data_IF_576996845000
#
_entry.id   IF_576996845000
#
_cell.length_a   1.000
_cell.length_b   1.000
_cell.length_c   1.000
_cell.angle_alpha   90.00
_cell.angle_beta   90.00
_cell.angle_gamma   90.00
#
_symmetry.space_group_name_H-M   'P 1'
#
loop_
_entity.id
_entity.type
_entity.pdbx_description
1 polymer ?
#
# COMPACT_ATOMS: atom_id res chain seq x y z
N UNK A 1 45.66 -37.63 48.55
CA UNK A 1 45.65 -39.04 47.47
C UNK A 1 43.84 -39.23 47.17
N UNK A 2 43.65 -38.99 45.86
CA UNK A 2 42.25 -39.52 45.47
C UNK A 2 41.03 -38.00 45.72
N UNK A 3 40.40 -38.15 44.84
CA UNK A 3 39.84 -38.83 43.50
C UNK A 3 39.43 -38.14 42.23
N UNK A 4 39.26 -38.59 41.53
CA UNK A 4 39.07 -38.05 39.81
C UNK A 4 37.80 -38.82 39.55
N UNK A 5 37.11 -37.85 38.90
CA UNK A 5 35.77 -38.01 38.05
C UNK A 5 34.53 -38.11 38.45
N UNK A 6 33.51 -37.64 37.84
CA UNK A 6 32.84 -37.31 36.32
C UNK A 6 31.19 -36.94 36.45
N UNK A 7 30.94 -36.47 35.93
CA UNK A 7 29.64 -36.29 35.31
C UNK A 7 28.73 -34.84 35.97
N UNK A 8 27.87 -34.27 34.52
CA UNK A 8 27.41 -34.34 33.72
C UNK A 8 27.18 -33.12 33.29
N UNK A 9 26.60 -33.16 31.54
CA UNK A 9 26.60 -32.48 30.15
C UNK A 9 24.84 -31.71 30.41
N UNK A 10 25.60 -30.19 29.73
CA UNK A 10 24.76 -29.60 28.94
C UNK A 10 25.35 -29.30 27.44
N UNK A 11 24.71 -30.02 26.78
CA UNK A 11 25.13 -29.41 25.14
C UNK A 11 24.92 -27.94 24.78
N UNK A 12 25.71 -27.12 24.42
CA UNK A 12 25.63 -26.07 23.80
C UNK A 12 25.80 -26.38 22.07
N UNK A 13 24.69 -26.69 22.02
CA UNK A 13 24.38 -26.48 20.03
C UNK A 13 24.34 -25.04 19.66
N UNK A 14 24.87 -24.18 19.52
CA UNK A 14 24.90 -23.03 18.74
C UNK A 14 24.68 -23.51 16.83
N UNK A 15 23.53 -24.09 16.61
CA UNK A 15 22.93 -23.32 15.40
C UNK A 15 23.19 -21.88 14.93
N UNK A 16 24.42 -21.79 14.04
CA UNK A 16 24.75 -20.49 13.59
C UNK A 16 23.49 -20.78 12.31
N UNK A 17 22.59 -20.31 12.19
CA UNK A 17 21.15 -19.95 11.41
C UNK A 17 21.95 -19.02 10.38
N UNK A 18 22.35 -19.40 9.45
CA UNK A 18 22.60 -18.64 7.89
C UNK A 18 21.47 -17.68 7.28
N UNK A 19 21.52 -16.59 7.39
CA UNK A 19 20.64 -15.51 6.49
C UNK A 19 20.15 -15.59 5.49
N UNK A 20 19.64 -17.29 4.99
CA UNK A 20 18.80 -16.66 3.67
C UNK A 20 18.60 -15.87 3.32
N UNK A 21 19.18 -15.39 2.12
CA UNK A 21 18.55 -14.33 1.30
C UNK A 21 16.83 -14.31 1.30
N UNK A 22 15.96 -13.80 1.51
CA UNK A 22 14.63 -13.83 1.57
C UNK A 22 14.01 -13.54 0.07
N UNK A 23 13.38 -14.23 -0.97
CA UNK A 23 13.42 -14.04 -2.11
C UNK A 23 12.21 -12.94 -1.96
N UNK A 24 12.17 -12.06 -2.56
CA UNK A 24 11.06 -11.02 -2.85
C UNK A 24 9.74 -11.70 -2.42
N UNK A 25 8.75 -10.90 -1.18
CA UNK A 25 7.52 -11.75 -1.23
C UNK A 25 7.11 -10.78 -2.11
N UNK A 26 6.70 -12.73 -2.96
CA UNK A 26 5.60 -12.01 -4.19
C UNK A 26 4.48 -11.64 -3.64
N UNK A 27 3.77 -10.35 -3.85
CA UNK A 27 2.54 -9.88 -3.34
C UNK A 27 1.70 -10.98 -4.32
N UNK A 28 0.74 -11.76 -3.61
CA UNK A 28 -0.18 -12.35 -3.93
C UNK A 28 -1.28 -11.20 -4.89
N UNK A 29 -1.73 -11.74 -5.88
CA UNK A 29 -2.86 -10.43 -6.56
C UNK A 29 -4.15 -11.08 -5.91
N UNK A 30 -4.89 -10.20 -4.94
CA UNK A 30 -5.90 -10.34 -3.83
C UNK A 30 -7.20 -10.91 -4.69
N UNK A 31 -7.86 -12.09 -3.76
CA UNK A 31 -9.19 -12.22 -4.08
C UNK A 31 -9.93 -11.01 -3.37
N UNK A 32 -10.47 -10.48 -3.92
CA UNK A 32 -11.62 -8.75 -3.90
C UNK A 32 -12.27 -9.25 -2.83
N UNK A 33 -13.03 -10.65 -2.61
CA UNK A 33 -13.53 -11.34 -1.79
C UNK A 33 -12.91 -11.13 -0.32
N UNK A 34 -11.47 -10.90 -0.53
CA UNK A 34 -10.47 -11.39 1.02
C UNK A 34 -10.28 -10.00 1.62
N UNK A 35 -10.99 -8.72 0.92
CA UNK A 35 -10.42 -7.10 1.71
C UNK A 35 -11.50 -7.69 2.47
N UNK A 36 -10.92 -6.95 3.79
CA UNK A 36 -11.39 -6.06 4.91
C UNK A 36 -12.63 -4.71 4.36
N UNK A 37 -11.92 -3.80 3.94
CA UNK A 37 -12.67 -3.21 2.79
C UNK A 37 -12.28 -2.83 1.34
N UNK A 38 -12.87 -2.31 0.79
CA UNK A 38 -12.54 -1.84 -0.42
C UNK A 38 -13.30 -0.84 -0.89
N UNK A 39 -12.40 0.58 -0.94
CA UNK A 39 -13.81 1.75 -1.32
C UNK A 39 -13.12 2.34 -2.46
N UNK A 40 -14.32 2.24 -3.58
CA UNK A 40 -13.96 2.23 -4.95
C UNK A 40 -14.47 3.72 -5.02
N UNK A 41 -15.13 4.36 -4.30
CA UNK A 41 -15.92 5.68 -4.33
C UNK A 41 -16.73 5.75 -5.86
N UNK A 42 -17.48 4.64 -6.37
CA UNK A 42 -17.88 4.55 -7.59
C UNK A 42 -19.53 5.58 -7.48
N UNK A 43 -20.27 5.45 -6.54
CA UNK A 43 -21.61 6.22 -6.17
C UNK A 43 -21.73 6.78 -4.83
N UNK A 44 -20.59 7.16 -4.27
CA UNK A 44 -20.35 7.86 -2.53
C UNK A 44 -19.14 7.92 -2.33
N UNK A 45 -18.82 7.98 -0.55
CA UNK A 45 -17.71 8.14 -0.04
C UNK A 45 -17.72 6.71 0.75
N UNK A 46 -18.43 5.75 0.42
CA UNK A 46 -18.58 4.83 0.76
C UNK A 46 -17.39 4.71 2.66
N UNK A 47 -18.47 5.35 2.90
CA UNK A 47 -18.23 5.91 4.96
C UNK A 47 -17.37 6.71 4.91
N UNK A 48 -16.44 7.42 4.19
CA UNK A 48 -15.44 8.22 4.18
C UNK A 48 -16.20 9.39 4.70
N UNK A 49 -15.19 10.09 5.82
CA UNK A 49 -15.90 11.03 6.48
C UNK A 49 -14.51 12.24 6.17
N UNK A 50 -15.24 13.51 6.27
CA UNK A 50 -14.18 14.80 6.41
C UNK A 50 -13.19 14.62 8.23
N UNK A 51 -11.86 14.56 7.34
CA UNK A 51 -11.17 14.91 9.23
C UNK A 51 -10.69 16.27 9.55
N UNK A 52 -10.78 17.04 10.73
CA UNK A 52 -11.04 17.76 10.90
C UNK A 52 -11.75 18.82 10.05
N UNK A 53 -11.64 19.88 9.62
CA UNK A 53 -12.73 20.90 9.18
C UNK A 53 -12.29 20.46 7.36
N UNK A 54 -12.15 19.38 6.66
CA UNK A 54 -11.81 19.15 5.61
C UNK A 54 -13.47 18.42 5.53
N UNK A 55 -13.99 18.78 3.93
CA UNK A 55 -14.97 18.08 3.25
C UNK A 55 -14.74 16.85 2.52
N UNK A 56 -15.53 16.02 2.67
CA UNK A 56 -15.37 14.96 1.11
C UNK A 56 -16.67 14.45 1.20
N UNK A 57 -16.35 14.51 -0.53
CA UNK A 57 -17.79 14.04 -1.74
C UNK A 57 -17.13 13.55 -2.67
N UNK A 58 -18.07 12.69 -3.16
CA UNK A 58 -17.78 11.71 -4.96
C UNK A 58 -17.60 12.66 -5.82
N UNK A 59 -16.49 12.75 -6.36
CA UNK A 59 -16.28 13.21 -7.38
C UNK A 59 -16.61 12.29 -9.08
N UNK A 60 -17.41 12.38 -9.83
CA UNK A 60 -16.84 11.73 -10.91
C UNK A 60 -16.45 11.88 -12.07
N UNK A 61 -15.17 12.48 -11.41
CA UNK A 61 -14.01 13.03 -12.85
C UNK A 61 -12.57 13.31 -11.63
N UNK A 62 -11.62 12.76 -13.01
CA UNK A 62 -10.07 12.38 -12.28
C UNK A 62 -10.09 11.03 -11.39
N UNK A 63 -10.90 10.19 -11.50
CA UNK A 63 -10.62 8.71 -10.95
C UNK A 63 -9.24 8.54 -11.13
N UNK A 64 -9.08 7.18 -10.59
CA UNK A 64 -8.05 6.39 -11.11
C UNK A 64 -8.15 5.13 -11.24
N UNK A 65 -9.57 4.77 -10.94
CA UNK A 65 -9.92 3.02 -11.74
C UNK A 65 -11.63 4.00 -11.70
N UNK A 66 -11.94 2.80 -12.49
CA UNK A 66 -13.77 3.17 -12.81
C UNK A 66 -13.90 4.67 -12.96
N UNK A 67 -14.87 5.14 -12.36
CA UNK A 67 -15.82 6.49 -12.68
C UNK A 67 -15.80 7.26 -11.90
N UNK A 68 -15.61 7.37 -10.27
CA UNK A 68 -15.65 7.71 -9.38
C UNK A 68 -14.44 7.99 -8.44
N UNK A 69 -14.39 8.87 -7.47
CA UNK A 69 -12.88 8.70 -6.61
C UNK A 69 -13.62 9.87 -5.35
N UNK A 70 -13.24 9.89 -4.00
CA UNK A 70 -13.12 10.67 -2.88
C UNK A 70 -12.37 12.00 -3.10
N UNK A 71 -13.00 13.29 -3.71
CA UNK A 71 -12.57 14.53 -3.51
C UNK A 71 -12.41 15.37 -2.08
N UNK A 72 -11.53 15.09 -1.67
CA UNK A 72 -10.87 15.88 -0.20
C UNK A 72 -10.45 17.38 -0.52
N UNK A 73 -11.30 18.24 0.17
CA UNK A 73 -11.55 19.76 0.29
C UNK A 73 -11.35 20.55 1.76
N UNK A 74 -11.55 22.09 1.47
CA UNK A 74 -12.04 22.87 2.90
C UNK A 74 -10.95 22.82 3.89
N UNK A 75 -9.34 22.38 3.71
CA UNK A 75 -8.62 21.92 4.59
C UNK A 75 -8.19 22.95 4.73
N UNK A 76 -7.80 23.87 6.23
CA UNK A 76 -7.47 24.38 6.85
C UNK A 76 -6.10 24.20 7.33
N UNK A 77 -5.39 22.61 7.57
CA UNK A 77 -4.30 22.54 8.14
C UNK A 77 -3.93 20.96 7.70
N UNK A 78 -2.63 21.28 7.47
CA UNK A 78 -1.98 19.98 7.07
C UNK A 78 -2.58 18.46 7.45
N UNK A 79 -2.62 18.31 8.89
CA UNK A 79 -3.55 17.42 9.56
C UNK A 79 -4.98 16.96 9.43
N UNK A 80 -5.56 18.06 7.94
CA UNK A 80 -6.97 17.44 7.87
C UNK A 80 -6.92 16.78 6.94
N UNK A 81 -7.98 16.03 6.40
CA UNK A 81 -7.55 15.12 5.52
C UNK A 81 -8.98 14.60 5.61
N UNK A 82 -8.92 13.15 4.82
CA UNK A 82 -10.09 11.93 4.64
C UNK A 82 -9.97 10.90 5.96
N UNK A 83 -11.34 10.49 6.71
CA UNK A 83 -10.95 9.47 7.64
C UNK A 83 -11.73 8.39 7.55
N UNK A 84 -11.64 7.12 8.16
CA UNK A 84 -12.56 5.88 8.29
C UNK A 84 -12.32 5.08 9.58
N UNK A 85 -13.48 5.26 9.81
CA UNK A 85 -13.34 4.26 11.23
C UNK A 85 -12.92 2.30 10.75
N UNK A 86 -11.85 1.90 11.05
CA UNK A 86 -11.75 0.60 11.28
C UNK A 86 -12.81 0.01 12.40
N UNK A 87 -13.52 -0.67 11.80
CA UNK A 87 -14.56 -1.54 12.46
C UNK A 87 -14.10 -2.65 13.37
N UNK A 88 -14.66 -4.21 13.53
CA UNK A 88 -14.43 -5.17 14.51
C UNK A 88 -13.53 -6.05 14.28
N UNK A 89 -13.21 -6.06 13.00
CA UNK A 89 -12.37 -6.90 11.76
C UNK A 89 -11.02 -6.38 12.15
N UNK A 90 -10.82 -5.37 12.76
CA UNK A 90 -9.51 -4.77 12.80
C UNK A 90 -9.31 -5.54 14.35
N UNK A 91 -8.27 -6.28 14.50
CA UNK A 91 -7.86 -6.32 15.86
C UNK A 91 -6.12 -5.99 16.04
N UNK A 92 -6.15 -5.18 17.00
CA UNK A 92 -5.35 -4.70 17.98
C UNK A 92 -3.76 -5.55 18.10
N UNK A 93 -2.50 -4.88 17.37
CA UNK A 93 -1.25 -6.17 17.72
C UNK A 93 -1.59 -7.45 16.26
N UNK A 94 -2.51 -7.37 15.54
CA UNK A 94 -2.63 -8.01 14.35
C UNK A 94 -2.06 -7.20 13.02
N UNK A 95 -1.83 -7.81 12.17
CA UNK A 95 -0.94 -7.44 10.83
C UNK A 95 -1.68 -7.87 9.49
N UNK A 96 -2.22 -5.94 9.14
CA UNK A 96 -2.60 -6.37 7.72
C UNK A 96 -1.90 -5.41 6.46
N UNK A 97 -2.40 -6.10 5.07
CA UNK A 97 -2.15 -4.83 4.19
C UNK A 97 -3.17 -3.76 4.08
N UNK A 98 -2.35 -2.26 3.95
CA UNK A 98 -3.29 -1.29 3.52
C UNK A 98 -2.61 -0.65 2.38
N UNK A 99 -3.42 0.15 1.77
CA UNK A 99 -3.12 0.59 0.46
C UNK A 99 -4.11 2.23 -0.04
N UNK A 100 -4.19 3.04 -0.42
CA UNK A 100 -4.85 3.73 -1.24
C UNK A 100 -3.90 4.77 -2.21
N UNK A 101 -4.61 4.67 -3.64
CA UNK A 101 -4.36 5.76 -4.32
C UNK A 101 -4.39 7.22 -3.66
N UNK A 102 -3.47 8.41 -3.98
CA UNK A 102 -3.61 9.50 -4.16
C UNK A 102 -3.37 10.23 -4.95
N UNK A 103 -4.03 11.95 -5.42
CA UNK A 103 -3.38 12.62 -6.36
C UNK A 103 -3.98 14.09 -5.85
N UNK A 104 -2.95 15.38 -5.96
CA UNK A 104 -3.83 16.62 -6.53
C UNK A 104 -3.02 17.19 -7.30
N UNK A 105 -4.21 18.03 -7.79
CA UNK A 105 -3.89 19.18 -8.88
C UNK A 105 -3.36 20.62 -8.64
N UNK A 106 -3.86 21.25 -7.34
CA UNK A 106 -3.43 22.37 -6.73
C UNK A 106 -1.69 22.75 -6.03
N UNK A 107 -1.60 24.28 -6.47
CA UNK A 107 -0.10 24.21 -5.45
C UNK A 107 1.03 23.94 -6.21
N UNK A 108 2.33 23.35 -5.31
CA UNK A 108 3.32 23.04 -5.99
C UNK A 108 3.25 22.33 -7.10
N UNK A 109 5.43 22.02 -7.10
CA UNK A 109 5.27 20.60 -8.14
C UNK A 109 5.05 19.59 -7.65
N UNK A 110 5.39 18.95 -6.44
CA UNK A 110 5.42 17.99 -4.78
C UNK A 110 4.44 18.03 -4.48
N UNK A 111 4.17 17.24 -3.37
CA UNK A 111 3.43 16.94 -2.26
C UNK A 111 3.78 15.89 -1.34
N UNK A 112 3.87 15.48 -0.19
CA UNK A 112 4.14 14.34 0.96
C UNK A 112 2.53 13.92 1.05
N UNK A 113 2.50 13.04 0.80
CA UNK A 113 1.06 12.54 1.30
C UNK A 113 1.48 11.10 2.84
N UNK A 114 0.86 11.18 3.30
CA UNK A 114 0.60 9.91 4.65
C UNK A 114 -0.68 9.23 4.91
N UNK A 115 -0.56 7.97 5.10
CA UNK A 115 -1.52 7.36 5.74
C UNK A 115 -1.02 6.93 7.09
N UNK A 116 -2.42 7.34 7.58
CA UNK A 116 -2.04 7.05 9.62
C UNK A 116 -3.28 6.26 10.05
N UNK A 117 -2.90 5.73 11.34
CA UNK A 117 -3.91 5.42 12.63
C UNK A 117 -3.92 6.66 13.03
N UNK A 118 -5.15 6.93 13.79
CA UNK A 118 -5.73 7.63 15.18
C UNK A 118 -5.61 6.76 16.01
N UNK A 119 -5.75 6.47 16.96
CA UNK A 119 -6.10 5.84 17.87
C UNK A 119 -6.43 5.73 19.79
N UNK A 120 -7.02 5.19 20.06
CA UNK A 120 -6.33 5.31 21.64
C UNK A 120 -5.38 4.42 22.09
N UNK A 121 -4.77 4.49 22.99
CA UNK A 121 -3.45 3.59 23.66
C UNK A 121 -4.06 3.28 24.94
N UNK A 122 -2.70 2.53 25.48
CA UNK A 122 -3.58 1.45 26.33
C UNK A 122 -3.78 2.32 27.85
N UNK A 123 -3.30 3.69 27.66
CA UNK A 123 -3.48 4.92 29.02
C UNK A 123 -4.77 5.25 28.45
N UNK A 124 -5.24 5.42 27.49
CA UNK A 124 -6.95 5.85 26.88
C UNK A 124 -6.24 7.63 26.07
N UNK A 125 -5.11 7.60 25.79
CA UNK A 125 -4.91 8.92 25.12
C UNK A 125 -4.58 8.90 23.56
N UNK A 126 -4.74 9.50 22.82
CA UNK A 126 -4.68 9.92 21.40
C UNK A 126 -3.49 9.65 21.28
N UNK A 127 -3.27 8.24 20.30
CA UNK A 127 -1.86 8.44 19.79
C UNK A 127 -1.98 8.56 18.31
N UNK A 128 -0.91 8.56 17.70
CA UNK A 128 -0.79 8.21 15.66
C UNK A 128 0.42 6.98 15.42
N UNK A 129 0.28 6.63 13.95
CA UNK A 129 1.42 5.90 13.99
C UNK A 129 1.27 5.71 12.67
N UNK A 130 2.41 5.95 11.55
CA UNK A 130 2.55 6.29 10.03
C UNK A 130 2.29 5.02 9.74
N UNK A 131 1.54 4.29 8.73
CA UNK A 131 1.50 3.37 8.00
C UNK A 131 2.13 3.39 6.48
N UNK A 132 2.03 4.14 5.65
CA UNK A 132 3.06 4.47 4.27
C UNK A 132 3.07 5.90 4.29
N UNK A 133 3.98 6.61 3.36
CA UNK A 133 4.08 7.97 2.94
C UNK A 133 4.83 8.12 1.37
N UNK A 134 4.89 8.62 0.65
CA UNK A 134 5.07 9.23 -0.22
C UNK A 134 5.23 10.32 -1.15
N UNK A 135 6.09 11.01 -1.56
CA UNK A 135 5.78 12.04 -2.64
C UNK A 135 5.38 11.84 -3.64
N UNK A 136 4.14 12.80 -4.07
CA UNK A 136 3.44 12.95 -5.44
C UNK A 136 3.64 14.12 -6.09
N UNK A 137 4.12 13.56 -7.63
CA UNK A 137 4.09 14.95 -8.63
C UNK A 137 2.62 15.28 -9.07
N UNK A 138 2.32 16.71 -8.91
CA UNK A 138 0.95 17.18 -9.29
C UNK A 138 0.51 17.06 -10.13
N UNK A 139 -0.74 16.04 -9.89
CA UNK A 139 -1.68 15.45 -11.94
C UNK A 139 -1.55 14.52 -11.81
N UNK A 140 -0.26 13.77 -10.94
CA UNK A 140 -0.17 12.10 -11.28
C UNK A 140 -0.97 11.33 -9.85
N UNK A 141 -0.86 10.28 -10.14
CA UNK A 141 -1.44 9.36 -9.13
C UNK A 141 -0.62 8.32 -8.82
N UNK A 142 -0.27 8.45 -7.09
CA UNK A 142 0.77 7.65 -6.63
C UNK A 142 -0.23 6.63 -5.24
N UNK A 143 0.67 5.37 -4.77
CA UNK A 143 0.06 4.68 -4.25
C UNK A 143 0.88 4.68 -3.00
N UNK A 144 0.07 5.21 -1.91
CA UNK A 144 0.18 4.53 -0.40
C UNK A 144 0.53 3.06 -0.35
N UNK A 145 0.86 2.53 0.30
CA UNK A 145 0.99 1.14 0.51
C UNK A 145 2.05 0.52 1.53
N UNK A 146 1.33 -0.19 2.16
CA UNK A 146 2.64 -0.87 3.13
C UNK A 146 1.54 -2.28 3.18
N UNK A 147 2.28 -3.57 2.87
CA UNK A 147 1.58 -4.92 2.91
C UNK A 147 1.73 -6.11 4.45
N UNK A 148 2.16 -5.17 5.06
CA UNK A 148 2.84 -5.75 5.83
C UNK A 148 2.87 -5.19 8.01
N UNK A 149 1.62 -3.93 7.57
CA UNK A 149 1.29 -3.38 8.80
C UNK A 149 1.38 -3.91 10.24
N UNK A 150 1.42 -3.85 11.13
CA UNK A 150 1.07 -4.24 12.30
C UNK A 150 -0.09 -2.77 13.03
N UNK A 151 -1.08 -3.43 12.99
CA UNK A 151 -1.58 -2.26 14.39
C UNK A 151 -1.27 -2.33 15.37
N UNK A 152 -1.55 -0.97 16.35
CA UNK A 152 -0.33 -1.28 17.43
C UNK A 152 -0.95 -1.95 18.83
N UNK A 153 -0.54 -2.48 19.57
CA UNK A 153 -0.84 -3.48 20.70
C UNK A 153 -1.70 -2.27 21.27
N UNK A 154 -2.80 -2.83 21.93
CA UNK A 154 -3.76 -2.62 22.68
C UNK A 154 -4.86 -1.33 22.30
N UNK A 155 -4.63 -0.67 20.91
CA UNK A 155 -5.11 0.62 20.23
C UNK A 155 -6.91 0.16 20.29
N UNK A 156 -7.20 0.54 20.72
CA UNK A 156 -8.89 0.95 20.64
C UNK A 156 -9.36 2.17 19.62
N UNK A 157 -10.72 2.22 19.09
CA UNK A 157 -11.57 3.69 18.76
C UNK A 157 -10.53 3.86 17.28
N UNK A 158 -9.99 2.95 16.22
CA UNK A 158 -9.24 3.19 15.45
C UNK A 158 -10.07 4.00 14.37
N UNK A 159 -9.05 4.43 13.82
CA UNK A 159 -9.13 5.52 12.51
C UNK A 159 -8.05 5.44 11.34
N UNK A 160 -8.50 4.87 10.41
CA UNK A 160 -7.99 4.93 8.89
C UNK A 160 -7.82 6.72 8.54
N UNK A 161 -6.82 7.12 8.10
CA UNK A 161 -7.05 8.59 7.86
C UNK A 161 -5.79 9.45 7.02
N UNK A 162 -5.85 9.68 5.70
CA UNK A 162 -5.21 10.44 4.60
C UNK A 162 -5.10 11.92 5.29
N UNK A 163 -3.80 12.13 4.59
CA UNK A 163 -3.32 13.62 5.28
C UNK A 163 -1.71 13.89 4.56
N UNK A 164 -1.56 15.24 4.44
CA UNK A 164 -0.47 16.14 3.90
C UNK A 164 0.16 16.70 4.79
N UNK A 165 1.96 16.21 3.93
CA UNK A 165 2.93 16.98 5.50
C UNK A 165 2.94 18.24 6.07
N UNK A 166 2.33 18.97 4.75
CA UNK A 166 2.29 20.54 4.87
C UNK A 166 1.72 21.80 4.41
N UNK A 167 0.72 20.97 2.98
CA UNK A 167 0.17 21.77 1.86
C UNK A 167 -1.30 21.55 2.73
N UNK A 168 -2.19 23.14 2.40
CA UNK A 168 -3.27 22.66 2.67
C UNK A 168 -4.55 21.82 1.35
N UNK A 169 -3.60 21.37 0.04
CA UNK A 169 -4.26 21.09 -1.10
C UNK A 169 -4.96 20.13 -0.86
N UNK A 170 -6.52 20.78 -1.77
CA UNK A 170 -7.18 19.42 -2.24
C UNK A 170 -6.61 18.64 -2.68
N UNK A 171 -6.77 17.11 -2.52
CA UNK A 171 -6.54 15.92 -3.16
C UNK A 171 -7.91 15.06 -3.29
N UNK A 172 -7.72 14.15 -3.96
CA UNK A 172 -8.10 12.73 -4.12
C UNK A 172 -7.92 11.38 -4.03
N UNK A 173 -8.50 10.90 -3.44
CA UNK A 173 -8.03 9.45 -2.80
C UNK A 173 -9.00 8.65 -3.17
N UNK A 174 -8.15 7.33 -3.86
CA UNK A 174 -9.46 6.30 -4.54
C UNK A 174 -8.57 4.79 -4.73
N UNK A 175 -9.20 3.71 -4.72
CA UNK A 175 -9.44 2.73 -4.16
C UNK A 175 -8.28 2.25 -3.18
N UNK A 176 -8.88 2.88 -1.96
CA UNK A 176 -8.83 2.70 -0.47
C UNK A 176 -9.04 1.26 0.06
N UNK A 177 -8.13 0.60 0.61
CA UNK A 177 -8.50 -1.23 0.89
C UNK A 177 -7.67 -0.98 2.06
N UNK A 178 -8.15 -2.45 2.99
CA UNK A 178 -7.19 -2.92 3.49
C UNK A 178 -7.41 -4.70 3.31
N UNK A 179 -6.60 -5.60 3.62
CA UNK A 179 -6.93 -6.98 3.30
C UNK A 179 -5.59 -7.72 3.74
N UNK A 180 -5.30 -9.03 4.24
CA UNK A 180 -4.39 -10.24 4.70
C UNK A 180 -3.44 -9.11 4.78
N UNK A 181 -2.47 -9.75 5.21
CA UNK A 181 -0.81 -9.43 5.36
C UNK A 181 -0.81 -10.10 3.88
N UNK A 182 0.28 -9.62 3.28
CA UNK A 182 1.33 -10.14 2.25
C UNK A 182 0.38 -9.81 0.96
N UNK A 183 -1.04 -9.20 0.79
CA UNK A 183 -1.78 -9.31 0.11
C UNK A 183 -0.89 -8.09 -0.95
N UNK A 184 -1.04 -7.99 -2.28
CA UNK A 184 -0.45 -7.05 -3.16
C UNK A 184 -1.80 -6.24 -3.84
N UNK A 185 -1.96 -4.98 -3.17
CA UNK A 185 -3.78 -4.45 -3.66
C UNK A 185 -2.80 -3.59 -5.33
N UNK A 186 -3.44 -3.74 -6.23
CA UNK A 186 -2.46 -3.39 -7.54
C UNK A 186 -2.79 -2.02 -8.06
N UNK A 187 -1.50 -1.31 -8.22
CA UNK A 187 -1.36 0.09 -8.69
C UNK A 187 -1.00 0.37 -9.75
N UNK A 188 -1.22 2.01 -10.13
CA UNK A 188 -1.34 2.23 -12.11
C UNK A 188 0.27 1.79 -12.77
N UNK A 189 1.08 1.44 -11.61
CA UNK A 189 2.20 1.15 -12.47
C UNK A 189 2.58 -0.33 -12.59
N UNK A 190 1.90 -1.18 -11.89
CA UNK A 190 2.36 -2.62 -12.77
C UNK A 190 1.00 -3.31 -14.25
N UNK A 191 0.81 -2.28 -14.48
CA UNK A 191 -0.31 -2.13 -15.72
C UNK A 191 0.89 -2.20 -16.91
N UNK A 192 2.06 -1.66 -17.12
CA UNK A 192 2.45 -1.28 -17.88
C UNK A 192 4.30 -1.41 -17.86
N UNK A 193 4.66 -2.81 -18.06
CA UNK A 193 5.81 -3.30 -18.35
C UNK A 193 6.05 -4.98 -18.19
N UNK A 194 5.59 -5.26 -19.55
CA UNK A 194 5.99 -6.87 -19.27
C UNK A 194 4.39 -6.96 -20.34
N UNK A 195 4.75 -6.98 -21.72
CA UNK A 195 5.19 -8.24 -22.40
C UNK A 195 5.77 -7.63 -24.03
N UNK A 196 6.96 -7.13 -23.80
CA UNK A 196 7.38 -7.12 -24.98
C UNK A 196 8.64 -7.57 -24.80
N UNK A 197 9.04 -8.94 -24.96
CA UNK A 197 10.11 -9.69 -25.12
C UNK A 197 9.57 -11.69 -25.11
N UNK A 198 9.18 -12.29 -26.27
CA UNK A 198 9.41 -13.48 -26.90
C UNK A 198 8.48 -14.21 -27.40
N UNK A 199 9.09 -13.90 -29.47
CA UNK A 199 8.91 -14.95 -30.04
C UNK A 199 9.86 -14.67 -30.74
N UNK A 200 10.78 -14.93 -30.69
CA UNK A 200 12.01 -15.82 -31.97
C UNK A 200 12.46 -17.40 -31.32
N UNK A 201 12.11 -17.87 -33.04
CA UNK A 201 12.51 -19.43 -32.99
C UNK A 201 12.19 -20.45 -32.36
N UNK A 202 11.61 -21.65 -33.62
CA UNK A 202 12.49 -21.31 -34.76
C UNK A 202 11.59 -22.23 -35.80
N UNK A 203 11.60 -22.24 -37.08
CA UNK A 203 12.37 -22.97 -38.11
C UNK A 203 13.07 -22.26 -39.38
N UNK A 204 14.41 -22.89 -39.64
CA UNK A 204 14.96 -23.53 -40.05
C UNK A 204 14.28 -24.09 -41.41
N UNK A 205 15.04 -23.89 -42.63
CA UNK A 205 15.97 -24.08 -43.13
C UNK A 205 16.86 -23.19 -44.37
N UNK A 206 18.38 -23.43 -44.71
CA UNK A 206 18.56 -22.73 -45.97
C UNK A 206 19.34 -23.27 -47.16
N UNK A 207 19.04 -22.19 -48.49
CA UNK A 207 20.00 -22.80 -49.44
C UNK A 207 18.75 -22.00 -50.69
N UNK A 208 19.48 -21.72 -51.87
CA UNK A 208 20.59 -21.43 -52.34
C UNK A 208 20.49 -20.70 -53.40
N UNK A 209 21.91 -20.45 -53.68
CA UNK A 209 22.39 -19.45 -54.63
C UNK A 209 21.21 -20.05 -56.31
N UNK A 210 20.85 -18.65 -57.06
CA UNK A 210 21.72 -18.20 -58.22
C UNK A 210 21.08 -16.93 -58.86
N UNK A 211 21.31 -16.45 -59.94
CA UNK A 211 21.58 -15.13 -61.07
C UNK A 211 20.10 -14.82 -61.62
N UNK A 212 20.84 -13.41 -61.60
CA UNK A 212 20.52 -12.26 -62.76
C UNK A 212 19.32 -11.78 -63.21
N UNK A 213 18.99 -11.09 -64.05
CA UNK A 213 20.11 -9.86 -64.76
C UNK A 213 18.57 -8.70 -64.98
N UNK A 214 19.08 -7.75 -65.33
CA UNK A 214 18.55 -6.36 -66.16
C UNK A 214 17.39 -6.22 -66.13
N UNK A 215 16.65 -5.34 -66.40
CA UNK A 215 16.33 -4.11 -66.91
C UNK A 215 16.07 -2.58 -65.95
#
# INVERSE_FOLDING_TARGET
MSHKKIGSVCAAAMLLSTIGSMPGQMAFAADPDSYFFHSTFESGTDNWSGRGAAKVEHAAKGAYAGSGALYVSGRTAAWNGATLPLGDAFTAGSTYSFSANVKYTGGGKTDTFYMKIQYQNAEGETAYVSIAEAVVSKGDWIQLSNTSFQLPAGATAMQLYIETADSLNSFYVDEAAAAPEGTGIPSSRSGRHGDSWRRRSKSRDPGGYQRGQYH
#
